data_IF_760841325692
#
_entry.id   IF_760841325692
#
_cell.length_a   1.000
_cell.length_b   1.000
_cell.length_c   1.000
_cell.angle_alpha   90.00
_cell.angle_beta   90.00
_cell.angle_gamma   90.00
#
_symmetry.space_group_name_H-M   'P 1'
#
loop_
_entity.id
_entity.type
_entity.pdbx_description
1 polymer ?
#
# COMPACT_ATOMS: atom_id res chain seq x y z
N UNK A 1 -28.88 -28.96 29.33
CA UNK A 1 -27.43 -28.47 29.58
C UNK A 1 -27.07 -27.89 28.93
N UNK A 2 -27.23 -26.29 29.23
CA UNK A 2 -26.71 -24.95 29.57
C UNK A 2 -25.16 -24.82 28.75
N UNK A 3 -24.87 -24.61 28.02
CA UNK A 3 -24.32 -23.01 27.16
C UNK A 3 -23.30 -22.33 28.33
N UNK A 4 -22.29 -21.24 28.24
CA UNK A 4 -21.91 -20.69 26.92
C UNK A 4 -20.54 -20.19 26.81
N UNK A 5 -19.89 -20.01 25.88
CA UNK A 5 -19.00 -19.03 25.08
C UNK A 5 -19.14 -17.32 26.32
N UNK A 6 -18.16 -16.85 25.72
CA UNK A 6 -18.37 -15.51 25.05
C UNK A 6 -17.75 -14.46 24.20
N UNK A 7 -18.56 -14.03 23.24
CA UNK A 7 -18.36 -13.06 22.38
C UNK A 7 -19.19 -11.94 23.04
N UNK A 8 -18.43 -11.06 22.45
CA UNK A 8 -19.13 -9.31 23.05
C UNK A 8 -18.46 -8.34 24.03
N UNK A 9 -17.91 -7.28 23.68
CA UNK A 9 -18.29 -6.18 24.06
C UNK A 9 -17.31 -5.01 25.38
N UNK A 10 -16.25 -4.17 24.94
CA UNK A 10 -16.27 -3.05 25.30
C UNK A 10 -15.52 -2.11 24.80
N UNK A 11 -16.43 -1.45 23.73
CA UNK A 11 -15.84 -0.52 23.51
C UNK A 11 -16.63 0.83 24.50
N UNK A 12 -15.85 1.83 24.78
CA UNK A 12 -16.22 3.00 25.50
C UNK A 12 -15.44 2.84 27.33
N UNK A 13 -14.80 3.43 27.26
CA UNK A 13 -13.91 3.59 28.23
C UNK A 13 -12.36 4.00 28.15
N UNK A 14 -12.84 5.15 27.38
CA UNK A 14 -12.05 6.63 26.95
C UNK A 14 -12.39 7.74 27.45
N UNK A 15 -13.30 8.30 28.34
CA UNK A 15 -13.64 9.04 28.53
C UNK A 15 -14.28 8.74 30.11
N UNK A 16 -13.15 9.00 31.33
CA UNK A 16 -13.34 9.69 32.17
C UNK A 16 -11.43 9.57 33.54
N UNK A 17 -10.41 10.30 33.25
CA UNK A 17 -9.68 10.96 34.30
C UNK A 17 -8.94 12.25 33.89
N UNK A 18 -10.00 13.06 33.57
CA UNK A 18 -9.48 14.43 33.90
C UNK A 18 -9.53 15.00 35.41
N UNK A 19 -9.19 14.56 36.16
CA UNK A 19 -9.12 14.87 37.63
C UNK A 19 -8.02 14.70 38.42
N UNK A 20 -6.64 15.63 37.95
CA UNK A 20 -5.68 15.54 38.47
C UNK A 20 -4.79 16.68 38.80
N UNK A 21 -5.31 18.02 38.92
CA UNK A 21 -4.18 19.30 38.47
C UNK A 21 -4.86 20.07 39.71
N UNK A 22 -4.11 20.35 40.69
CA UNK A 22 -3.75 21.05 41.70
C UNK A 22 -2.77 22.30 41.42
N UNK A 23 -3.26 23.72 41.67
CA UNK A 23 -3.09 24.74 41.40
C UNK A 23 -1.53 25.44 41.32
N UNK A 24 -1.04 26.21 40.35
CA UNK A 24 -0.10 27.37 40.22
C UNK A 24 0.75 27.44 39.46
N UNK A 25 1.18 26.58 38.10
CA UNK A 25 1.97 27.42 36.65
C UNK A 25 0.87 28.21 36.11
N UNK A 26 1.62 29.61 35.94
CA UNK A 26 0.79 30.36 35.36
C UNK A 26 1.54 29.89 33.47
N UNK A 27 0.62 29.37 32.69
CA UNK A 27 0.45 29.31 31.34
C UNK A 27 1.14 31.15 31.11
N UNK A 28 2.05 30.97 30.48
CA UNK A 28 2.36 32.60 29.88
C UNK A 28 1.81 32.79 28.58
N UNK A 29 0.64 33.43 28.78
CA UNK A 29 0.59 33.92 27.35
C UNK A 29 1.45 34.36 26.37
N UNK A 30 1.71 33.85 25.12
CA UNK A 30 2.47 34.30 24.27
C UNK A 30 1.53 34.10 22.94
N UNK A 31 0.87 35.05 23.10
CA UNK A 31 0.12 36.03 22.00
C UNK A 31 0.81 36.58 21.44
N UNK A 32 0.11 36.75 20.04
CA UNK A 32 0.99 38.25 19.05
C UNK A 32 2.32 38.05 18.54
N UNK A 33 3.07 37.73 18.04
CA UNK A 33 3.56 38.28 16.56
C UNK A 33 3.69 37.42 15.40
N UNK A 34 3.52 37.35 14.32
CA UNK A 34 2.90 36.88 13.55
C UNK A 34 2.07 35.23 12.89
N UNK A 35 0.65 36.10 13.18
CA UNK A 35 -0.41 35.42 12.88
C UNK A 35 -0.07 36.32 11.35
N UNK A 36 0.07 35.74 10.13
CA UNK A 36 0.38 36.39 8.97
C UNK A 36 -1.41 35.87 8.74
N UNK A 37 -2.16 37.42 8.21
CA UNK A 37 -3.47 37.43 8.02
C UNK A 37 -3.85 35.84 6.84
N UNK A 38 -4.42 34.88 7.03
CA UNK A 38 -4.57 34.53 5.91
C UNK A 38 -6.31 34.53 5.49
N UNK A 39 -6.28 35.51 4.89
CA UNK A 39 -7.66 36.28 4.22
C UNK A 39 -8.45 35.37 3.96
N UNK A 40 -9.63 35.21 4.22
CA UNK A 40 -10.51 34.33 3.58
C UNK A 40 -10.50 33.50 2.68
N UNK A 41 -10.16 32.65 2.56
CA UNK A 41 -9.11 31.46 1.33
C UNK A 41 -10.16 30.16 1.42
N UNK A 42 -11.37 29.95 2.62
CA UNK A 42 -11.72 28.90 2.76
C UNK A 42 -12.92 28.20 1.62
N UNK A 43 -12.95 28.93 1.07
CA UNK A 43 -13.96 28.57 0.05
C UNK A 43 -13.43 28.01 -1.70
N UNK A 44 -11.98 28.40 -2.27
CA UNK A 44 -11.17 27.82 -2.96
C UNK A 44 -10.66 26.60 -2.52
N UNK A 45 -10.29 26.23 -1.50
CA UNK A 45 -9.50 24.87 -0.89
C UNK A 45 -10.85 23.88 -1.20
N UNK A 46 -11.62 23.95 -0.55
CA UNK A 46 -12.88 22.67 -0.48
C UNK A 46 -12.78 21.99 -1.81
N UNK A 47 -13.39 23.19 -2.74
CA UNK A 47 -13.58 22.68 -4.29
C UNK A 47 -12.29 22.34 -5.04
N UNK A 48 -10.99 22.77 -4.40
CA UNK A 48 -9.77 22.26 -5.34
C UNK A 48 -10.09 20.66 -4.58
N UNK A 49 -9.81 20.37 -3.62
CA UNK A 49 -9.26 19.18 -2.73
C UNK A 49 -10.64 18.12 -3.26
N UNK A 50 -11.79 18.66 -3.35
CA UNK A 50 -12.99 17.43 -3.85
C UNK A 50 -12.55 17.38 -5.64
N UNK A 51 -12.03 18.31 -6.62
CA UNK A 51 -11.45 18.27 -7.49
C UNK A 51 -10.69 16.96 -8.00
N UNK A 52 -9.30 17.20 -7.12
CA UNK A 52 -8.28 16.85 -6.72
C UNK A 52 -8.44 15.16 -6.10
N UNK A 53 -8.98 14.90 -5.20
CA UNK A 53 -9.66 13.61 -4.90
C UNK A 53 -10.70 12.89 -6.18
N UNK A 54 -11.72 13.35 -6.64
CA UNK A 54 -12.44 12.90 -8.03
C UNK A 54 -11.36 12.71 -9.18
N UNK A 55 -10.88 13.35 -9.24
CA UNK A 55 -9.74 13.00 -10.40
C UNK A 55 -8.68 12.15 -10.06
N UNK A 56 -8.69 11.71 -8.62
CA UNK A 56 -7.90 10.65 -8.26
C UNK A 56 -8.35 9.41 -8.34
N UNK A 57 -9.40 9.57 -7.97
CA UNK A 57 -10.30 8.03 -7.85
C UNK A 57 -10.59 7.62 -9.06
N UNK A 58 -11.01 8.81 -10.48
CA UNK A 58 -11.55 8.43 -11.60
C UNK A 58 -10.07 7.73 -12.50
N UNK A 59 -9.16 8.10 -11.68
CA UNK A 59 -7.37 7.34 -12.46
C UNK A 59 -7.59 6.19 -12.53
N UNK A 60 -7.49 5.80 -10.96
CA UNK A 60 -7.68 4.66 -10.34
C UNK A 60 -9.15 3.68 -10.52
N UNK A 61 -9.79 3.66 -11.17
CA UNK A 61 -10.62 2.90 -11.47
C UNK A 61 -10.40 2.82 -12.65
N UNK A 62 -10.16 3.92 -13.45
CA UNK A 62 -9.77 3.41 -15.00
C UNK A 62 -8.42 2.48 -15.15
N UNK A 63 -7.23 2.56 -14.18
CA UNK A 63 -6.23 1.62 -14.03
C UNK A 63 -6.56 0.88 -13.92
N UNK A 64 -7.59 0.48 -13.11
CA UNK A 64 -7.94 -0.94 -12.08
C UNK A 64 -8.83 -1.68 -13.70
N UNK A 65 -10.18 -0.74 -14.11
CA UNK A 65 -10.32 -1.53 -15.49
C UNK A 65 -9.30 -1.75 -16.39
N UNK A 66 -8.53 -1.41 -16.25
CA UNK A 66 -7.43 -1.45 -17.69
C UNK A 66 -6.92 -2.81 -17.63
N UNK A 67 -6.26 -2.98 -16.39
CA UNK A 67 -5.61 -4.01 -15.64
C UNK A 67 -6.56 -5.43 -15.71
N UNK A 68 -8.27 -5.01 -15.39
CA UNK A 68 -9.02 -6.26 -15.86
C UNK A 68 -8.93 -6.46 -16.87
N UNK A 69 -9.18 -5.96 -18.23
CA UNK A 69 -9.67 -6.42 -19.13
C UNK A 69 -8.02 -6.70 -19.71
N UNK A 70 -6.90 -6.67 -20.02
CA UNK A 70 -5.82 -7.07 -20.18
C UNK A 70 -5.45 -8.56 -19.81
N UNK A 71 -6.34 -8.70 -18.25
CA UNK A 71 -6.10 -10.25 -17.64
C UNK A 71 -7.60 -11.10 -18.37
N UNK A 72 -8.59 -9.96 -18.93
CA UNK A 72 -9.33 -11.02 -19.44
C UNK A 72 -9.48 -10.97 -21.14
N UNK A 73 -8.00 -10.16 -21.74
CA UNK A 73 -7.77 -10.55 -23.25
C UNK A 73 -7.08 -11.99 -22.90
N UNK A 74 -6.26 -11.92 -22.21
CA UNK A 74 -5.24 -13.00 -22.35
C UNK A 74 -6.42 -14.46 -21.83
N UNK A 75 -7.04 -14.58 -21.03
CA UNK A 75 -7.94 -15.88 -20.88
C UNK A 75 -9.02 -15.86 -22.31
N UNK A 76 -9.23 -14.51 -22.90
CA UNK A 76 -10.27 -15.15 -24.36
C UNK A 76 -9.86 -15.13 -25.63
N UNK A 77 -8.18 -14.96 -25.61
CA UNK A 77 -7.35 -15.20 -26.23
C UNK A 77 -7.70 -17.17 -26.49
N UNK A 78 -6.73 -17.28 -24.63
CA UNK A 78 -6.56 -18.60 -25.07
C UNK A 78 -7.88 -19.43 -25.00
N UNK A 79 -9.19 -19.50 -24.44
CA UNK A 79 -10.36 -19.94 -24.81
C UNK A 79 -10.79 -20.14 -26.34
N UNK A 80 -10.80 -19.26 -26.41
CA UNK A 80 -11.08 -18.85 -28.54
C UNK A 80 -10.13 -19.84 -29.23
N UNK A 81 -8.76 -20.07 -29.18
CA UNK A 81 -8.05 -20.80 -30.03
C UNK A 81 -8.08 -21.79 -29.48
N UNK A 82 -8.52 -22.40 -27.96
CA UNK A 82 -9.18 -23.78 -28.09
C UNK A 82 -9.87 -24.10 -28.25
N UNK A 83 -10.93 -23.57 -28.32
CA UNK A 83 -12.82 -23.81 -29.33
C UNK A 83 -12.52 -23.93 -30.39
N UNK A 84 -11.36 -22.93 -30.92
CA UNK A 84 -11.57 -22.97 -32.70
C UNK A 84 -10.82 -24.51 -33.03
N UNK A 85 -9.68 -24.54 -32.18
CA UNK A 85 -8.94 -25.61 -32.24
C UNK A 85 -9.98 -26.83 -32.24
N UNK A 86 -10.13 -27.11 -31.20
CA UNK A 86 -11.24 -28.38 -30.95
C UNK A 86 -12.06 -28.42 -31.86
N UNK A 87 -13.20 -27.64 -32.40
CA UNK A 87 -14.22 -27.98 -33.41
C UNK A 87 -13.62 -27.97 -34.82
N UNK A 88 -11.99 -27.57 -35.51
CA UNK A 88 -11.75 -27.90 -36.40
C UNK A 88 -11.03 -29.67 -36.19
N UNK A 89 -10.81 -30.00 -34.94
CA UNK A 89 -9.83 -31.37 -34.52
C UNK A 89 -11.91 -32.21 -35.03
N UNK A 90 -12.83 -31.37 -34.38
CA UNK A 90 -14.20 -32.81 -34.53
C UNK A 90 -14.28 -32.62 -36.25
N UNK A 91 -14.59 -31.81 -37.16
CA UNK A 91 -14.30 -31.57 -37.98
C UNK A 91 -13.69 -32.45 -38.86
N UNK A 92 -12.34 -32.59 -38.77
CA UNK A 92 -11.68 -33.40 -39.53
C UNK A 92 -12.14 -34.79 -38.93
N UNK A 93 -12.14 -35.15 -37.80
CA UNK A 93 -12.48 -36.66 -37.53
C UNK A 93 -13.81 -36.64 -38.38
N UNK A 94 -14.69 -36.08 -38.27
CA UNK A 94 -15.77 -36.67 -38.79
C UNK A 94 -15.91 -37.07 -40.35
N UNK A 95 -15.24 -35.67 -41.18
CA UNK A 95 -14.42 -35.80 -42.65
C UNK A 95 -13.48 -37.12 -42.85
N UNK A 96 -12.96 -37.49 -42.07
CA UNK A 96 -11.98 -38.52 -41.61
C UNK A 96 -12.53 -39.96 -41.66
N UNK A 97 -13.45 -40.22 -40.77
CA UNK A 97 -14.87 -41.23 -40.77
C UNK A 97 -15.98 -41.41 -42.01
N UNK A 98 -15.69 -40.56 -42.72
CA UNK A 98 -15.73 -40.44 -44.13
C UNK A 98 -17.80 -40.17 -43.50
N UNK A 99 -17.83 -40.01 -42.74
CA UNK A 99 -19.73 -39.26 -42.41
C UNK A 99 -19.96 -38.06 -43.38
N UNK A 100 -18.91 -37.68 -43.80
CA UNK A 100 -19.23 -36.06 -44.83
C UNK A 100 -19.00 -37.04 -46.37
N UNK A 101 -20.22 -37.24 -47.09
CA UNK A 101 -19.93 -37.87 -48.28
C UNK A 101 -19.18 -36.87 -49.46
N UNK A 102 -18.56 -36.21 -49.02
CA UNK A 102 -17.84 -35.00 -50.10
C UNK A 102 -17.33 -35.43 -51.30
N UNK A 103 -17.80 -35.39 -52.47
CA UNK A 103 -16.66 -35.69 -53.81
C UNK A 103 -15.63 -35.63 -53.86
N UNK A 104 -15.03 -36.51 -54.08
CA UNK A 104 -13.34 -37.13 -54.27
C UNK A 104 -12.60 -35.83 -54.56
N UNK A 105 -13.16 -34.41 -55.07
CA UNK A 105 -12.27 -33.24 -56.03
C UNK A 105 -12.63 -32.48 -54.83
N UNK A 106 -13.08 -32.42 -53.41
CA UNK A 106 -13.22 -31.74 -52.36
C UNK A 106 -11.82 -31.92 -51.10
N UNK A 107 -11.46 -32.70 -51.86
CA UNK A 107 -10.46 -33.43 -50.46
C UNK A 107 -9.32 -32.54 -49.75
N UNK A 108 -8.91 -31.87 -50.49
CA UNK A 108 -8.06 -30.80 -50.10
C UNK A 108 -8.54 -29.75 -49.09
N UNK A 109 -9.42 -29.33 -49.79
CA UNK A 109 -10.66 -27.79 -49.09
C UNK A 109 -10.19 -28.04 -47.77
N UNK A 110 -10.79 -29.08 -47.21
CA UNK A 110 -10.63 -28.99 -45.32
C UNK A 110 -9.52 -28.63 -44.96
N UNK A 111 -7.72 -28.92 -45.50
CA UNK A 111 -6.87 -29.03 -44.86
C UNK A 111 -6.54 -27.61 -45.19
N UNK A 112 -7.11 -27.08 -45.82
CA UNK A 112 -6.30 -25.61 -46.59
C UNK A 112 -7.28 -24.35 -45.77
N UNK A 113 -8.53 -24.50 -45.60
CA UNK A 113 -9.27 -23.67 -45.00
C UNK A 113 -9.42 -23.74 -43.82
N UNK A 114 -9.22 -24.69 -43.32
CA UNK A 114 -9.09 -24.94 -41.67
C UNK A 114 -7.95 -24.02 -40.92
N UNK A 115 -6.84 -24.24 -41.29
CA UNK A 115 -6.00 -22.93 -41.16
C UNK A 115 -6.18 -21.89 -41.17
N UNK A 116 -6.57 -21.44 -42.34
CA UNK A 116 -6.81 -20.08 -42.73
C UNK A 116 -7.71 -18.99 -41.54
N UNK A 117 -8.57 -20.38 -41.36
CA UNK A 117 -9.69 -19.33 -40.44
C UNK A 117 -9.56 -19.62 -39.14
N UNK A 118 -9.06 -20.32 -38.76
CA UNK A 118 -8.09 -20.46 -36.89
C UNK A 118 -7.50 -19.38 -36.63
N UNK A 119 -6.36 -18.87 -38.05
CA UNK A 119 -5.87 -17.49 -38.04
C UNK A 119 -6.50 -16.60 -37.82
N UNK A 120 -7.55 -16.54 -39.08
CA UNK A 120 -8.44 -15.41 -38.98
C UNK A 120 -9.04 -14.97 -37.52
N UNK A 121 -9.91 -15.96 -37.09
CA UNK A 121 -10.46 -15.77 -35.71
C UNK A 121 -9.36 -15.32 -34.77
N UNK A 122 -8.14 -15.54 -34.80
CA UNK A 122 -7.24 -15.06 -33.84
C UNK A 122 -7.08 -13.90 -34.25
N UNK A 123 -6.53 -13.62 -35.22
CA UNK A 123 -6.44 -12.03 -35.65
C UNK A 123 -7.26 -11.14 -35.32
N UNK A 124 -8.49 -11.34 -35.75
CA UNK A 124 -9.71 -10.71 -35.30
C UNK A 124 -9.97 -10.20 -33.99
N UNK A 125 -9.97 -11.29 -32.95
CA UNK A 125 -9.98 -11.64 -31.60
C UNK A 125 -8.70 -10.64 -31.02
N UNK A 126 -8.09 -11.06 -31.42
CA UNK A 126 -6.44 -9.99 -31.41
C UNK A 126 -6.71 -8.10 -31.53
N UNK A 127 -7.45 -8.12 -32.82
CA UNK A 127 -7.69 -6.38 -33.02
C UNK A 127 -8.85 -5.73 -32.35
N UNK A 128 -9.79 -6.73 -31.57
CA UNK A 128 -10.91 -6.27 -31.64
C UNK A 128 -10.47 -5.63 -30.18
N UNK A 129 -9.50 -6.10 -28.76
CA UNK A 129 -9.06 -6.45 -27.72
C UNK A 129 -8.16 -5.21 -27.82
N UNK A 130 -7.18 -5.33 -28.63
CA UNK A 130 -6.18 -3.97 -28.93
C UNK A 130 -6.45 -2.90 -29.01
N UNK A 131 -8.01 -2.56 -29.81
CA UNK A 131 -8.26 -1.64 -29.72
C UNK A 131 -8.59 -0.97 -28.85
N UNK A 132 -9.51 -1.88 -28.04
CA UNK A 132 -10.44 -1.27 -26.77
C UNK A 132 -9.80 -1.45 -26.05
N UNK A 133 -8.56 -1.39 -26.10
CA UNK A 133 -7.05 -1.29 -24.73
C UNK A 133 -7.35 0.10 -25.24
N UNK A 134 -6.28 0.46 -26.72
CA UNK A 134 -6.13 1.87 -27.10
C UNK A 134 -6.96 2.90 -26.75
N UNK A 135 -8.48 2.57 -26.99
CA UNK A 135 -9.44 3.91 -26.27
C UNK A 135 -9.32 4.25 -24.56
N UNK A 136 -9.54 3.27 -23.60
CA UNK A 136 -9.59 3.34 -22.70
C UNK A 136 -7.91 3.89 -22.12
N UNK A 137 -6.74 3.47 -22.92
CA UNK A 137 -5.52 4.31 -22.64
C UNK A 137 -5.22 5.69 -22.89
N UNK A 138 -6.36 6.42 -24.15
CA UNK A 138 -6.29 7.89 -24.36
C UNK A 138 -7.44 8.31 -23.41
N UNK A 139 -7.78 7.80 -22.78
CA UNK A 139 -9.23 8.50 -21.96
C UNK A 139 -8.24 8.51 -20.66
N UNK A 140 -7.67 7.20 -19.96
CA UNK A 140 -6.73 7.68 -19.12
C UNK A 140 -5.36 8.67 -18.94
N UNK A 141 -4.96 8.93 -20.31
CA UNK A 141 -4.21 10.18 -20.64
C UNK A 141 -5.00 11.60 -20.26
N UNK A 142 -6.42 11.68 -20.98
CA UNK A 142 -6.59 12.60 -20.78
C UNK A 142 -6.88 12.72 -19.44
N UNK A 143 -7.07 12.18 -18.40
CA UNK A 143 -7.51 11.88 -17.17
C UNK A 143 -6.03 13.30 -15.90
N UNK A 144 -4.91 12.27 -16.95
CA UNK A 144 -3.79 12.64 -16.44
C UNK A 144 -3.47 14.65 -16.43
N UNK A 145 -3.51 14.32 -18.20
CA UNK A 145 -3.06 15.98 -18.32
C UNK A 145 -4.22 16.77 -18.14
N UNK A 146 -5.70 16.32 -17.19
CA UNK A 146 -6.45 17.13 -16.55
C UNK A 146 -5.86 17.82 -14.94
N UNK A 147 -5.33 16.57 -14.52
CA UNK A 147 -4.49 16.45 -13.31
C UNK A 147 -3.21 16.90 -13.63
N UNK A 148 -2.08 17.30 -14.30
CA UNK A 148 -1.49 18.26 -14.43
C UNK A 148 -1.66 19.08 -14.49
N UNK A 149 -2.51 19.93 -15.56
CA UNK A 149 -2.82 20.94 -15.75
C UNK A 149 -3.46 21.61 -14.44
N UNK A 150 -4.43 21.12 -13.41
CA UNK A 150 -4.87 21.30 -12.20
C UNK A 150 -3.71 21.61 -11.39
N UNK A 151 -3.21 20.76 -11.03
CA UNK A 151 -1.70 21.19 -10.28
C UNK A 151 -0.65 22.50 -11.01
N UNK A 152 -0.66 22.67 -11.98
CA UNK A 152 -0.37 24.15 -12.47
C UNK A 152 -1.05 25.22 -12.57
N UNK A 153 -2.55 24.90 -12.44
CA UNK A 153 -3.15 26.05 -11.66
C UNK A 153 -2.84 26.21 -10.58
N UNK A 154 -3.02 25.32 -9.22
CA UNK A 154 -2.42 25.56 -8.05
C UNK A 154 -0.93 26.53 -8.13
N UNK A 155 -0.30 25.87 -8.59
CA UNK A 155 0.99 26.20 -8.65
C UNK A 155 1.34 27.93 -9.14
N UNK A 156 0.18 28.11 -10.35
CA UNK A 156 0.39 29.58 -10.47
C UNK A 156 -0.22 30.36 -9.73
N UNK A 157 -1.46 30.04 -8.82
CA UNK A 157 -2.05 30.59 -8.01
C UNK A 157 -1.59 31.15 -6.64
N UNK A 158 -0.75 30.08 -6.07
CA UNK A 158 0.01 30.09 -4.77
C UNK A 158 1.85 30.68 -5.13
N UNK A 159 1.54 31.29 -6.28
CA UNK A 159 2.71 32.43 -7.16
C UNK A 159 4.18 30.95 -6.80
N UNK A 160 3.81 29.51 -7.06
CA UNK A 160 5.13 28.91 -6.39
C UNK A 160 6.15 28.86 -7.27
N UNK A 161 5.86 29.02 -8.76
CA UNK A 161 7.43 29.10 -9.43
C UNK A 161 8.19 30.18 -8.83
N UNK A 162 7.90 31.49 -8.12
CA UNK A 162 8.40 32.27 -8.02
C UNK A 162 8.82 32.20 -6.86
N UNK A 163 8.68 32.09 -5.60
CA UNK A 163 8.88 31.39 -4.63
C UNK A 163 10.32 30.11 -4.71
N UNK A 164 9.66 29.54 -6.02
CA UNK A 164 10.95 28.35 -6.20
C UNK A 164 12.19 28.40 -6.41
N UNK A 165 11.83 29.78 -7.49
CA UNK A 165 13.39 30.32 -8.78
C UNK A 165 14.22 31.33 -7.46
N UNK A 166 13.13 31.79 -6.50
CA UNK A 166 14.08 32.85 -5.52
C UNK A 166 15.03 31.52 -4.74
N UNK A 167 13.77 30.61 -4.35
CA UNK A 167 14.89 29.89 -3.41
C UNK A 167 15.63 28.70 -4.39
N UNK A 168 15.73 28.62 -5.49
CA UNK A 168 16.67 27.85 -6.09
C UNK A 168 18.00 28.48 -6.71
N UNK A 169 17.73 30.21 -6.54
CA UNK A 169 18.83 31.02 -6.52
C UNK A 169 19.66 31.35 -5.39
N UNK A 170 18.65 30.92 -4.29
CA UNK A 170 19.39 30.62 -2.95
C UNK A 170 20.23 29.16 -2.28
N UNK A 171 19.43 28.39 -3.14
CA UNK A 171 20.11 27.20 -3.03
C UNK A 171 21.44 26.54 -3.79
N UNK A 172 22.35 26.68 -2.75
CA UNK A 172 23.58 26.39 -3.31
C UNK A 172 23.55 25.04 -3.81
N UNK A 173 24.48 24.66 -5.04
CA UNK A 173 24.14 23.75 -6.11
C UNK A 173 24.77 22.59 -4.93
N UNK A 174 23.42 21.54 -3.61
CA UNK A 174 23.88 20.25 -3.44
C UNK A 174 23.32 19.28 -4.38
N UNK A 175 24.74 18.98 -5.45
CA UNK A 175 25.01 18.12 -6.25
C UNK A 175 25.27 16.87 -5.64
N UNK A 176 25.51 16.23 -4.16
CA UNK A 176 25.99 15.14 -3.32
C UNK A 176 24.43 15.04 -2.60
N UNK A 177 23.99 15.03 -1.81
CA UNK A 177 22.74 15.08 -0.94
C UNK A 177 21.28 14.59 -1.61
N UNK A 178 21.01 15.85 -2.15
CA UNK A 178 19.53 16.05 -2.79
C UNK A 178 19.46 14.39 -3.66
N UNK A 179 20.16 14.69 -4.83
CA UNK A 179 20.26 13.06 -5.39
C UNK A 179 20.49 11.81 -5.05
N UNK A 180 21.37 11.82 -4.01
CA UNK A 180 21.18 10.54 -3.14
C UNK A 180 20.19 10.54 -2.38
N UNK A 181 19.65 11.58 -1.80
CA UNK A 181 18.09 11.16 -1.07
C UNK A 181 16.99 10.89 -1.81
N UNK A 182 16.90 11.51 -3.36
CA UNK A 182 15.89 10.62 -3.90
C UNK A 182 16.02 9.86 -4.74
N UNK A 183 17.55 8.58 -5.09
CA UNK A 183 17.34 7.40 -5.20
C UNK A 183 17.47 6.78 -4.09
N UNK A 184 17.60 7.39 -2.39
CA UNK A 184 17.73 6.44 -1.77
C UNK A 184 15.96 6.29 -1.71
N UNK A 185 15.01 7.00 -1.95
CA UNK A 185 13.69 7.30 -1.55
C UNK A 185 13.10 6.58 -2.31
N UNK A 186 13.29 6.37 -3.85
CA UNK A 186 13.34 5.48 -5.13
C UNK A 186 13.39 4.15 -4.62
N UNK A 187 14.75 3.45 -4.12
CA UNK A 187 15.33 2.40 -4.09
C UNK A 187 14.42 2.09 -2.52
N UNK A 188 13.93 2.97 -1.20
CA UNK A 188 13.04 2.45 -0.24
C UNK A 188 11.64 2.61 -0.40
N UNK A 189 10.92 2.90 -1.79
CA UNK A 189 9.77 3.15 -2.47
C UNK A 189 9.25 1.59 -3.41
N UNK A 190 10.91 1.93 -3.79
CA UNK A 190 10.52 0.79 -5.13
C UNK A 190 11.51 -0.44 -4.62
N UNK A 191 11.02 -1.51 -4.11
CA UNK A 191 11.72 -2.47 -3.57
C UNK A 191 10.58 -3.23 -2.69
N UNK A 192 9.27 -3.51 -2.74
CA UNK A 192 8.41 -4.31 -2.18
C UNK A 192 6.83 -4.36 -2.15
N UNK A 193 6.56 -5.45 -3.67
CA UNK A 193 5.56 -5.86 -3.70
C UNK A 193 6.23 -7.37 -2.72
N UNK A 194 6.72 -7.22 -2.11
CA UNK A 194 7.27 -8.76 -1.08
C UNK A 194 7.10 -9.08 0.55
N UNK A 195 6.33 -7.53 1.29
CA UNK A 195 6.39 -7.23 2.64
C UNK A 195 5.04 -6.89 2.39
N UNK A 196 4.33 -7.63 3.69
CA UNK A 196 2.63 -7.39 3.83
C UNK A 196 2.55 -5.76 3.89
N UNK A 197 1.47 -5.24 3.72
CA UNK A 197 0.96 -4.30 3.63
C UNK A 197 0.43 -3.26 5.06
N UNK A 198 0.56 -4.43 6.24
CA UNK A 198 0.46 -4.63 7.90
C UNK A 198 0.89 -4.13 8.93
N UNK A 199 2.29 -3.69 8.74
CA UNK A 199 3.33 -3.66 9.85
C UNK A 199 4.02 -2.53 10.18
N UNK A 200 3.30 -1.23 10.01
CA UNK A 200 3.94 0.15 10.18
C UNK A 200 3.37 0.18 11.96
N UNK A 201 4.00 0.81 12.27
CA UNK A 201 3.83 0.78 13.66
C UNK A 201 4.07 2.80 13.99
N UNK A 202 2.95 3.32 15.05
CA UNK A 202 3.19 4.71 14.98
C UNK A 202 3.81 5.19 16.19
N UNK A 203 4.82 6.02 15.82
CA UNK A 203 5.91 6.44 16.56
C UNK A 203 4.70 7.35 17.71
N UNK A 204 3.83 6.97 18.97
CA UNK A 204 3.49 7.99 19.95
C UNK A 204 4.05 8.14 21.19
N UNK A 205 4.37 9.40 21.21
CA UNK A 205 4.90 9.70 22.19
C UNK A 205 4.65 9.45 23.53
N UNK A 206 5.56 9.41 24.30
CA UNK A 206 5.35 9.22 25.94
C UNK A 206 4.65 9.94 26.75
N UNK A 207 5.11 11.14 26.63
CA UNK A 207 5.00 12.70 27.50
C UNK A 207 3.54 13.02 27.07
N UNK A 208 3.11 13.48 26.14
CA UNK A 208 2.12 14.28 25.26
C UNK A 208 1.30 13.10 24.19
N UNK A 209 1.64 12.17 24.48
CA UNK A 209 0.84 11.12 23.74
C UNK A 209 0.29 11.65 22.45
N UNK A 210 1.09 12.30 21.27
CA UNK A 210 1.02 13.00 20.11
C UNK A 210 1.39 11.93 19.13
N UNK A 211 0.55 11.57 17.89
CA UNK A 211 1.50 10.93 16.70
C UNK A 211 2.50 11.71 16.04
N UNK A 212 3.52 10.76 16.17
CA UNK A 212 4.42 12.14 15.64
C UNK A 212 4.95 11.30 13.62
N UNK A 213 4.09 10.26 13.52
CA UNK A 213 4.59 9.35 12.43
C UNK A 213 4.47 7.77 12.31
N UNK A 214 4.49 7.90 11.01
CA UNK A 214 4.49 5.56 10.87
C UNK A 214 6.06 5.28 10.64
N UNK A 215 6.29 4.31 11.60
CA UNK A 215 7.74 3.92 11.15
C UNK A 215 7.62 2.52 11.04
N UNK A 216 8.58 1.64 9.81
CA UNK A 216 8.74 0.34 9.38
C UNK A 216 9.12 -0.65 10.37
N UNK A 217 8.31 -1.83 10.57
CA UNK A 217 8.90 -2.45 11.74
C UNK A 217 10.17 -3.17 11.60
N UNK A 218 11.07 -3.10 10.91
CA UNK A 218 12.56 -3.75 10.93
C UNK A 218 13.45 -2.60 11.69
N UNK A 219 12.50 -1.38 11.59
CA UNK A 219 13.25 -0.12 12.69
C UNK A 219 12.54 0.02 13.83
N UNK A 220 11.05 -0.61 14.44
CA UNK A 220 10.99 -0.11 15.78
C UNK A 220 11.88 -0.52 17.00
N UNK A 221 12.80 -1.41 17.04
CA UNK A 221 13.49 -1.55 18.11
C UNK A 221 14.19 -0.43 18.87
N UNK A 222 15.03 0.15 17.61
CA UNK A 222 16.33 0.89 17.61
C UNK A 222 15.76 2.61 17.24
N UNK A 223 14.50 2.63 17.64
CA UNK A 223 13.74 4.04 17.04
C UNK A 223 14.13 4.96 18.02
N UNK A 224 15.07 5.97 18.01
CA UNK A 224 14.67 6.99 19.40
C UNK A 224 14.24 8.22 18.42
N UNK A 225 13.22 9.31 18.74
CA UNK A 225 12.92 10.36 18.42
C UNK A 225 12.44 11.41 18.96
N UNK A 226 12.78 12.41 19.12
CA UNK A 226 12.15 13.68 19.57
C UNK A 226 10.90 14.43 19.56
N UNK A 227 10.01 14.28 20.37
CA UNK A 227 8.82 14.70 20.06
C UNK A 227 8.34 15.94 19.40
N UNK A 228 7.62 16.63 18.35
CA UNK A 228 7.53 17.83 17.60
C UNK A 228 6.57 18.64 18.76
N UNK A 229 6.36 17.95 19.44
CA UNK A 229 5.05 19.50 20.30
C UNK A 229 5.72 19.48 21.57
N UNK A 230 6.34 18.08 22.47
CA UNK A 230 6.73 18.75 24.09
C UNK A 230 8.13 18.67 24.17
N UNK A 231 8.80 18.18 22.88
CA UNK A 231 10.18 18.17 23.23
C UNK A 231 11.11 16.87 23.79
N UNK A 232 10.45 15.85 24.00
CA UNK A 232 10.45 14.88 24.90
C UNK A 232 11.11 13.53 23.87
N UNK A 233 12.21 13.28 24.86
CA UNK A 233 12.91 12.18 24.01
C UNK A 233 12.89 11.00 24.32
N UNK A 234 11.83 10.30 23.50
CA UNK A 234 11.08 9.05 23.52
C UNK A 234 12.59 7.97 23.19
N UNK A 235 13.30 7.19 24.16
CA UNK A 235 14.68 6.19 24.19
C UNK A 235 13.70 5.14 23.20
N UNK A 236 14.32 4.28 22.57
CA UNK A 236 13.94 2.89 21.90
C UNK A 236 13.90 1.71 22.92
N UNK A 237 13.00 1.35 21.96
CA UNK A 237 12.24 0.19 23.22
C UNK A 237 14.01 -0.40 23.62
N UNK A 238 14.92 -0.81 22.84
CA UNK A 238 16.02 -1.63 23.07
C UNK A 238 16.52 -0.85 24.52
N UNK A 239 17.10 0.69 24.13
CA UNK A 239 17.11 1.20 25.49
C UNK A 239 16.74 0.98 26.61
N UNK A 240 15.40 1.09 26.26
CA UNK A 240 14.40 0.91 27.90
C UNK A 240 14.58 -0.93 27.98
N UNK A 241 14.80 -1.40 27.51
CA UNK A 241 15.10 -2.70 27.75
C UNK A 241 16.24 -3.15 28.48
N UNK A 242 17.76 -2.66 28.18
CA UNK A 242 18.93 -2.67 28.29
C UNK A 242 18.90 -1.65 29.84
N UNK A 243 17.84 -0.17 30.09
CA UNK A 243 18.12 0.24 31.62
C UNK A 243 17.53 -0.82 32.13
N UNK A 244 16.60 -1.35 32.07
CA UNK A 244 15.60 -2.06 33.33
C UNK A 244 16.83 -3.28 33.51
N UNK A 245 17.28 -3.97 32.71
CA UNK A 245 18.31 -4.98 33.44
C UNK A 245 19.13 -4.56 33.86
N UNK A 246 19.97 -3.46 33.46
CA UNK A 246 21.08 -2.90 34.76
C UNK A 246 20.01 -2.68 36.00
N UNK A 247 18.77 -1.81 35.88
CA UNK A 247 18.39 -1.67 37.53
C UNK A 247 18.17 -3.43 38.18
N UNK A 248 18.29 -4.43 37.52
CA UNK A 248 18.05 -5.44 38.52
C UNK A 248 19.32 -5.82 39.46
N UNK A 249 19.64 -5.51 40.80
CA UNK A 249 20.44 -6.19 41.55
C UNK A 249 19.79 -7.67 42.43
N UNK A 250 20.68 -8.53 41.29
CA UNK A 250 20.82 -9.97 42.21
C UNK A 250 19.80 -10.71 42.92
N UNK A 251 19.23 -12.11 42.18
CA UNK A 251 18.38 -12.88 43.19
C UNK A 251 18.98 -14.01 42.67
N UNK A 252 20.69 -13.94 43.74
CA UNK A 252 21.31 -15.30 43.76
C UNK A 252 21.61 -15.16 45.22
N UNK A 253 20.35 -16.12 45.82
CA UNK A 253 20.61 -17.04 46.77
C UNK A 253 19.63 -18.11 47.32
N UNK A 254 20.05 -19.17 46.86
CA UNK A 254 19.29 -20.56 47.40
C UNK A 254 20.28 -21.11 48.58
N UNK A 255 20.18 -21.38 49.60
CA UNK A 255 20.96 -22.25 50.10
C UNK A 255 20.81 -23.79 49.34
N UNK A 256 21.79 -24.46 49.79
CA UNK A 256 22.14 -25.88 49.30
C UNK A 256 21.35 -26.53 50.21
N UNK A 257 20.11 -27.48 49.96
CA UNK A 257 19.34 -28.29 50.73
C UNK A 257 20.08 -29.78 50.53
N UNK A 258 20.75 -30.19 51.56
CA UNK A 258 21.90 -30.92 51.94
C UNK A 258 21.11 -32.42 51.13
N UNK A 259 21.78 -33.30 50.48
CA UNK A 259 20.82 -34.18 49.95
C UNK A 259 20.97 -35.26 51.05
N UNK A 260 20.60 -36.01 51.89
CA UNK A 260 20.94 -37.24 53.05
C UNK A 260 20.19 -38.45 52.10
N UNK A 261 21.13 -39.22 52.02
CA UNK A 261 20.92 -40.74 51.27
C UNK A 261 20.64 -41.82 52.46
N UNK A 262 19.25 -42.28 52.29
CA UNK A 262 19.50 -43.71 52.91
C UNK A 262 17.74 -44.09 53.08
N UNK A 263 17.47 -44.88 52.18
CA UNK A 263 17.28 -46.55 52.27
C UNK A 263 15.34 -46.53 52.52
N UNK A 264 15.18 -47.04 52.05
CA UNK A 264 15.06 -48.89 51.74
C UNK A 264 13.48 -49.08 51.69
N UNK A 265 13.46 -49.81 50.83
CA UNK A 265 12.36 -51.29 50.48
C UNK A 265 10.62 -50.94 51.03
N UNK A 266 9.78 -50.96 49.46
CA UNK A 266 9.48 -52.40 49.71
C UNK A 266 8.69 -52.32 48.76
N UNK A 267 8.84 -53.54 47.12
CA UNK A 267 8.24 -53.90 46.15
C UNK A 267 6.80 -54.81 47.28
N UNK A 268 5.57 -54.32 45.97
CA UNK A 268 4.91 -55.68 45.47
C UNK A 268 3.56 -56.08 45.80
N UNK A 269 2.78 -56.53 45.07
CA UNK A 269 2.25 -56.37 43.64
C UNK A 269 0.95 -55.72 42.90
#
# INVERSE_FOLDING_TARGET
MALPFPFLSRSTEFARDCAFAEPGIPCGERDDLLAFPIGDSGFEEEDYETVLSTLSRDVQSRQQKLADIRLRERRSTLWSTLYTAAAYGVYVCLWYFQALTLPRGVALAPVLVGPLIVLFIRRIVQLWYSRKEAHEEKTLQHLLKQQRTKVEEIKKKTNYYSTRNLLSNLAVPRHTHAQAMDKLADALLGEDDQAPPSSRYALICEKCFKHNGLLPEAMWEDAQFRCIKCDHLNASVRSKREARRSMSPSAASTPPCVVVPSSSRMRNP
#
